data_IF_186056604218
#
_entry.id   IF_186056604218
#
_cell.length_a   1.000
_cell.length_b   1.000
_cell.length_c   1.000
_cell.angle_alpha   90.00
_cell.angle_beta   90.00
_cell.angle_gamma   90.00
#
_symmetry.space_group_name_H-M   'P 1'
#
loop_
_entity.id
_entity.type
_entity.pdbx_description
1 polymer ?
#
# COMPACT_ATOMS: atom_id res chain seq x y z
N UNK A 1 -18.48 -18.26 24.85
CA UNK A 1 -17.76 -17.48 24.79
C UNK A 1 -18.21 -15.75 25.04
N UNK A 2 -17.41 -15.01 25.89
CA UNK A 2 -18.08 -13.58 26.50
C UNK A 2 -17.69 -12.75 25.79
N UNK A 3 -18.65 -12.28 24.39
CA UNK A 3 -17.97 -10.94 24.04
C UNK A 3 -17.61 -10.38 24.63
N UNK A 4 -16.33 -9.85 24.46
CA UNK A 4 -15.59 -8.72 25.18
C UNK A 4 -15.25 -7.77 24.08
N UNK A 5 -16.13 -6.78 24.13
CA UNK A 5 -16.39 -5.57 23.80
C UNK A 5 -14.86 -5.20 23.53
N UNK A 6 -14.70 -4.62 22.49
CA UNK A 6 -13.31 -3.60 22.16
C UNK A 6 -13.46 -2.47 21.34
N UNK A 7 -13.35 -1.21 21.66
CA UNK A 7 -13.51 -0.13 20.96
C UNK A 7 -13.21 -0.04 19.42
N UNK A 8 -11.96 -0.32 19.66
CA UNK A 8 -10.98 -0.36 18.04
C UNK A 8 -11.69 -1.17 17.41
N UNK A 9 -12.51 -2.48 17.41
CA UNK A 9 -12.90 -3.33 16.73
C UNK A 9 -14.29 -2.86 16.22
N UNK A 10 -15.01 -1.70 16.80
CA UNK A 10 -16.00 -1.27 16.17
C UNK A 10 -15.46 0.11 15.24
N UNK A 11 -14.53 0.99 16.11
CA UNK A 11 -14.29 1.91 15.35
C UNK A 11 -13.11 1.72 13.97
N UNK A 12 -12.75 0.57 13.85
CA UNK A 12 -12.10 0.54 12.87
C UNK A 12 -12.59 0.04 11.72
N UNK A 13 -14.13 -0.38 11.80
CA UNK A 13 -15.18 -0.32 10.51
C UNK A 13 -16.40 1.03 9.73
N UNK A 14 -15.48 1.98 10.59
CA UNK A 14 -16.51 3.42 10.67
C UNK A 14 -15.72 4.27 9.96
N UNK A 15 -14.67 4.51 10.56
CA UNK A 15 -13.04 5.29 9.70
C UNK A 15 -12.24 5.06 9.57
N UNK A 16 -11.45 3.97 8.76
CA UNK A 16 -11.04 3.13 9.25
C UNK A 16 -9.02 3.71 9.12
N UNK A 17 -8.69 4.33 8.74
CA UNK A 17 -7.15 4.82 8.88
C UNK A 17 -7.14 6.10 9.86
N UNK A 18 -8.15 7.38 10.26
CA UNK A 18 -8.64 8.22 11.08
C UNK A 18 -7.99 7.37 12.03
N UNK A 19 -8.71 6.57 13.00
CA UNK A 19 -8.52 5.66 13.88
C UNK A 19 -7.49 5.70 14.28
N UNK A 20 -6.20 4.74 13.47
CA UNK A 20 -5.12 3.94 13.60
C UNK A 20 -3.93 5.67 13.73
N UNK A 21 -4.22 6.42 12.85
CA UNK A 21 -3.67 8.01 13.21
C UNK A 21 -3.99 8.37 14.26
N UNK A 22 -4.59 8.67 14.69
CA UNK A 22 -5.72 9.17 15.70
C UNK A 22 -4.70 8.69 16.83
N UNK A 23 -4.45 6.91 17.20
CA UNK A 23 -3.58 6.57 18.30
C UNK A 23 -2.34 6.96 18.33
N UNK A 24 -1.65 6.51 16.63
CA UNK A 24 -0.27 7.61 16.49
C UNK A 24 -0.27 8.61 16.98
N UNK A 25 -0.91 9.79 17.08
CA UNK A 25 -1.57 11.14 17.12
C UNK A 25 -1.17 11.02 18.62
N UNK A 26 -2.01 10.42 19.83
CA UNK A 26 -2.34 10.30 21.25
C UNK A 26 -1.08 9.67 21.63
N UNK A 27 -0.43 8.81 21.21
CA UNK A 27 1.14 8.37 21.86
C UNK A 27 2.04 9.14 21.72
N UNK A 28 2.24 10.09 20.63
CA UNK A 28 3.24 10.94 20.60
C UNK A 28 2.84 11.81 21.83
N UNK A 29 1.62 12.67 21.70
CA UNK A 29 1.50 13.42 22.51
C UNK A 29 1.55 13.50 23.74
N UNK A 30 1.01 11.93 24.39
CA UNK A 30 1.32 11.79 25.47
C UNK A 30 2.73 11.17 25.86
N UNK A 31 3.68 11.27 25.13
CA UNK A 31 5.03 11.47 25.02
C UNK A 31 5.75 9.64 25.11
N UNK A 32 5.24 8.41 24.39
CA UNK A 32 5.44 7.14 24.17
C UNK A 32 6.39 7.47 22.68
N UNK A 33 7.83 7.02 23.17
CA UNK A 33 9.40 7.39 22.86
C UNK A 33 8.96 6.14 21.38
N UNK A 34 8.18 5.93 20.84
CA UNK A 34 8.10 5.02 19.62
C UNK A 34 8.83 5.58 18.62
N UNK A 35 8.64 6.96 18.18
CA UNK A 35 9.88 7.61 17.46
C UNK A 35 10.70 8.03 18.15
N UNK A 36 11.54 7.92 18.89
CA UNK A 36 12.62 8.20 19.39
C UNK A 36 14.20 8.08 18.14
N UNK A 37 14.43 7.16 18.13
CA UNK A 37 15.02 6.50 17.22
C UNK A 37 15.17 7.77 15.75
N UNK A 38 14.13 8.40 15.34
CA UNK A 38 13.52 8.94 14.24
C UNK A 38 14.04 10.28 14.70
N UNK A 39 13.15 10.88 15.85
CA UNK A 39 13.31 12.25 16.45
C UNK A 39 13.75 12.36 18.26
N UNK A 40 15.10 13.25 18.16
CA UNK A 40 15.57 13.58 19.26
C UNK A 40 15.07 14.58 20.19
N UNK A 41 13.81 14.89 19.33
CA UNK A 41 13.03 16.07 20.22
C UNK A 41 12.01 15.28 21.15
N UNK A 42 11.79 15.62 22.41
CA UNK A 42 11.05 15.70 23.54
C UNK A 42 9.55 15.31 22.87
N UNK A 43 8.64 14.30 22.49
CA UNK A 43 7.62 14.55 22.01
C UNK A 43 6.19 14.91 23.50
N UNK A 44 6.77 15.24 24.23
CA UNK A 44 5.25 15.31 25.03
C UNK A 44 5.08 17.13 24.83
N UNK A 45 6.31 17.78 24.39
CA UNK A 45 5.92 19.35 23.75
C UNK A 45 5.45 19.77 22.24
N UNK A 46 5.28 18.28 21.68
CA UNK A 46 4.66 18.72 20.39
C UNK A 46 3.11 18.73 20.18
N UNK A 47 2.68 19.75 19.36
CA UNK A 47 1.10 19.53 19.09
C UNK A 47 1.09 19.05 17.58
N UNK A 48 -0.02 18.03 17.97
CA UNK A 48 -0.18 17.27 17.06
C UNK A 48 -1.32 17.43 16.48
N UNK A 49 -1.61 17.90 14.69
CA UNK A 49 -3.07 17.39 14.41
C UNK A 49 -2.99 16.62 13.10
N UNK A 50 -4.19 16.04 12.68
CA UNK A 50 -4.90 15.07 12.19
C UNK A 50 -5.17 15.77 11.00
N UNK A 51 -4.98 15.41 9.73
CA UNK A 51 -5.87 15.52 8.52
C UNK A 51 -6.24 16.35 7.76
N UNK A 52 -4.38 17.08 7.77
CA UNK A 52 -4.28 18.76 7.45
C UNK A 52 -4.14 18.71 6.26
N UNK A 53 -5.05 19.96 5.14
CA UNK A 53 -5.32 19.83 4.14
C UNK A 53 -3.96 20.99 3.69
N UNK A 54 -3.36 20.59 2.58
CA UNK A 54 -2.91 21.68 1.34
C UNK A 54 -3.26 21.80 0.00
N UNK A 55 -2.60 22.50 -0.46
CA UNK A 55 -2.81 22.68 -1.83
C UNK A 55 -1.70 22.39 -3.20
N UNK A 56 -1.18 21.72 -3.26
CA UNK A 56 -0.05 21.89 -4.72
C UNK A 56 -0.28 22.05 -5.58
N UNK A 57 0.46 22.72 -6.46
CA UNK A 57 0.67 23.33 -8.02
C UNK A 57 1.68 22.22 -8.63
N UNK A 58 1.46 21.28 -9.53
CA UNK A 58 1.57 20.09 -10.34
C UNK A 58 1.39 21.21 -12.12
N UNK A 59 2.23 20.60 -12.95
CA UNK A 59 2.31 20.47 -14.42
C UNK A 59 1.84 19.14 -14.64
N UNK A 60 0.73 19.37 -15.39
CA UNK A 60 -0.11 17.92 -15.96
C UNK A 60 -0.08 18.12 -17.43
N UNK A 61 -0.19 17.51 -18.43
CA UNK A 61 0.37 17.66 -19.83
C UNK A 61 0.50 19.18 -20.47
N UNK A 62 1.47 20.07 -19.50
CA UNK A 62 1.92 21.41 -19.86
C UNK A 62 0.24 22.15 -19.53
N UNK A 63 -0.10 21.42 -18.57
CA UNK A 63 -1.21 22.80 -18.01
C UNK A 63 -0.57 22.70 -16.02
N UNK A 64 -0.74 24.05 -15.86
CA UNK A 64 -1.01 23.86 -14.32
C UNK A 64 -2.28 24.02 -14.06
N UNK A 65 -2.12 22.79 -12.65
CA UNK A 65 -3.14 22.07 -11.87
C UNK A 65 -2.87 21.90 -10.46
N UNK A 66 -4.41 23.06 -9.94
CA UNK A 66 -3.68 22.41 -8.44
C UNK A 66 -4.29 21.33 -7.57
N UNK A 67 -3.65 20.63 -6.74
CA UNK A 67 -4.44 19.27 -6.42
C UNK A 67 -4.44 19.34 -4.99
N UNK A 68 -5.15 19.22 -4.03
CA UNK A 68 -5.55 19.28 -2.94
C UNK A 68 -4.45 18.00 -2.23
N UNK A 69 -3.87 18.25 -1.10
CA UNK A 69 -3.18 17.25 -0.20
C UNK A 69 -4.01 16.90 0.92
N UNK A 70 -3.74 15.79 1.23
CA UNK A 70 -4.32 15.82 2.46
C UNK A 70 -2.82 14.88 3.50
N UNK A 71 -2.56 15.38 4.72
CA UNK A 71 -1.67 15.15 5.79
C UNK A 71 -2.16 14.05 6.41
N UNK A 72 -1.94 12.78 6.92
CA UNK A 72 -2.07 12.43 7.90
C UNK A 72 -2.31 12.72 9.15
N UNK A 73 -0.95 13.07 9.53
CA UNK A 73 -0.59 13.67 10.40
C UNK A 73 0.58 14.76 10.05
N UNK A 74 0.73 15.73 10.97
CA UNK A 74 1.75 16.48 11.49
C UNK A 74 1.92 17.24 12.21
N UNK A 75 3.08 17.35 12.52
CA UNK A 75 3.67 17.77 14.18
C UNK A 75 4.13 19.14 14.29
N UNK A 76 3.90 19.86 14.96
CA UNK A 76 4.53 21.20 14.83
C UNK A 76 5.19 21.08 16.51
N UNK A 77 6.82 21.98 16.74
CA UNK A 77 6.96 22.46 18.11
C UNK A 77 6.13 23.41 18.77
N UNK A 78 5.23 24.00 18.00
CA UNK A 78 4.36 25.16 19.06
C UNK A 78 3.11 25.08 17.97
N UNK A 79 2.21 25.78 19.12
CA UNK A 79 0.63 25.86 18.09
C UNK A 79 1.02 27.63 17.30
N UNK A 80 0.60 26.76 15.84
CA UNK A 80 0.20 27.62 14.83
C UNK A 80 -0.72 28.59 14.28
N UNK A 81 -0.95 29.51 13.68
CA UNK A 81 -2.10 29.69 12.82
C UNK A 81 -2.05 29.12 11.82
N UNK A 82 -0.90 28.79 10.94
CA UNK A 82 -1.38 27.62 9.90
C UNK A 82 -0.21 26.70 9.98
N UNK A 83 -1.06 25.73 10.12
CA UNK A 83 -0.17 24.34 10.88
C UNK A 83 1.05 23.77 9.71
N UNK A 84 0.43 23.89 8.46
CA UNK A 84 1.65 23.52 7.37
C UNK A 84 2.80 24.47 7.04
N UNK A 85 2.55 26.01 7.71
CA UNK A 85 4.01 26.29 7.58
C UNK A 85 5.25 26.24 8.01
N UNK A 86 5.24 25.22 8.89
CA UNK A 86 6.50 24.78 9.93
C UNK A 86 6.11 23.60 10.21
N UNK A 87 5.89 22.59 9.82
CA UNK A 87 5.86 20.89 10.13
C UNK A 87 7.52 21.06 10.40
N UNK A 88 7.20 19.95 11.60
CA UNK A 88 8.50 19.65 12.41
C UNK A 88 8.39 17.93 11.74
N UNK A 89 7.49 17.39 12.03
CA UNK A 89 7.33 16.27 11.56
C UNK A 89 5.97 15.78 10.28
N UNK A 90 6.10 15.15 9.53
CA UNK A 90 4.88 15.02 8.30
C UNK A 90 4.83 13.05 8.37
N UNK A 91 3.46 11.99 9.33
CA UNK A 91 3.48 10.67 9.28
C UNK A 91 2.31 10.31 8.24
N UNK A 92 2.46 9.72 7.24
CA UNK A 92 2.05 8.99 5.83
C UNK A 92 1.46 7.90 6.83
N UNK A 93 0.05 7.73 6.79
CA UNK A 93 -0.43 6.14 7.93
C UNK A 93 -1.00 5.66 6.32
N UNK A 94 -0.13 4.17 6.26
CA UNK A 94 -0.58 3.15 5.34
C UNK A 94 -1.54 1.89 6.41
N UNK A 95 -1.66 1.91 7.18
CA UNK A 95 -2.39 0.95 7.79
C UNK A 95 -3.77 0.26 7.08
N UNK A 96 -4.23 0.85 6.00
CA UNK A 96 -5.19 -0.34 5.22
C UNK A 96 -5.19 0.04 3.93
N UNK A 97 -3.48 0.30 3.44
CA UNK A 97 -3.37 0.95 2.14
C UNK A 97 -1.82 0.28 1.63
N UNK A 98 -1.71 0.33 0.54
CA UNK A 98 -0.45 -0.19 -0.67
C UNK A 98 0.36 1.66 0.04
N UNK A 99 0.74 1.98 0.06
CA UNK A 99 2.23 3.08 0.13
C UNK A 99 1.94 3.48 -1.48
N UNK A 100 2.38 4.22 -2.32
CA UNK A 100 2.33 4.86 -3.45
C UNK A 100 3.85 5.91 -3.97
N UNK A 101 4.31 5.54 -4.48
CA UNK A 101 5.32 6.92 -4.97
C UNK A 101 5.37 7.91 -5.16
N UNK A 102 3.59 8.20 -5.68
CA UNK A 102 3.35 9.34 -6.43
C UNK A 102 2.31 9.78 -5.48
N UNK A 103 2.05 9.60 -4.42
CA UNK A 103 1.62 9.87 -2.83
C UNK A 103 2.95 10.87 -2.54
N UNK A 104 3.83 10.22 -2.11
CA UNK A 104 5.21 10.61 -1.56
C UNK A 104 5.36 12.02 -2.16
N UNK A 105 5.59 11.62 -3.93
CA UNK A 105 6.17 12.46 -4.82
C UNK A 105 5.56 13.86 -4.33
N UNK A 106 3.78 13.76 -4.44
CA UNK A 106 3.38 14.65 -4.22
C UNK A 106 3.44 15.73 -3.19
N UNK A 107 4.06 14.92 -1.98
CA UNK A 107 4.19 15.54 -0.25
C UNK A 107 5.68 16.17 -0.50
N UNK A 108 6.40 15.58 -1.38
CA UNK A 108 7.98 15.65 -1.16
C UNK A 108 7.84 17.57 -2.28
N UNK A 109 7.35 17.30 -3.13
CA UNK A 109 6.76 18.73 -4.80
C UNK A 109 5.79 20.02 -3.40
N UNK A 110 5.03 19.55 -2.54
CA UNK A 110 4.50 20.94 -1.90
C UNK A 110 5.67 21.48 -0.71
N UNK A 111 6.61 20.25 -0.11
CA UNK A 111 7.51 20.71 0.85
C UNK A 111 8.42 21.82 0.35
N UNK A 112 8.89 21.05 -0.99
CA UNK A 112 10.01 21.77 -1.77
C UNK A 112 9.67 23.16 -2.17
N UNK A 113 8.29 23.52 -2.80
CA UNK A 113 8.07 24.29 -2.91
C UNK A 113 7.59 25.43 -2.19
N UNK A 114 7.42 25.24 -0.72
CA UNK A 114 7.63 26.06 0.45
C UNK A 114 9.07 26.51 0.85
N UNK A 115 9.68 25.47 0.69
CA UNK A 115 10.97 25.34 1.79
C UNK A 115 11.00 24.84 2.72
N UNK A 116 10.40 23.74 2.68
CA UNK A 116 9.95 23.11 4.03
C UNK A 116 10.67 21.87 3.88
N UNK A 117 11.63 21.58 4.80
CA UNK A 117 12.13 20.07 5.41
C UNK A 117 11.94 19.21 6.84
N UNK A 118 10.75 18.49 6.97
CA UNK A 118 10.11 18.23 8.07
C UNK A 118 10.96 16.87 7.80
N UNK A 119 11.05 16.35 9.19
CA UNK A 119 11.12 14.82 9.70
C UNK A 119 9.91 14.18 8.55
N UNK A 120 10.10 13.03 7.99
CA UNK A 120 9.09 12.39 7.04
C UNK A 120 9.26 10.77 7.53
N UNK A 121 7.57 10.87 7.37
CA UNK A 121 7.24 9.08 8.33
C UNK A 121 6.61 8.29 7.36
N UNK A 122 6.89 7.27 6.67
CA UNK A 122 5.78 6.40 6.42
C UNK A 122 5.51 5.42 7.32
N UNK A 123 4.37 5.18 8.25
CA UNK A 123 3.90 4.01 8.96
C UNK A 123 3.13 3.30 7.72
N UNK A 124 3.72 1.99 7.78
CA UNK A 124 2.55 1.02 6.86
C UNK A 124 2.64 -0.22 7.92
N UNK A 125 1.41 -0.89 7.24
CA UNK A 125 1.10 -2.03 8.55
C UNK A 125 2.54 -3.34 8.70
N UNK A 126 2.78 -3.76 7.24
CA UNK A 126 4.06 -4.63 7.91
C UNK A 126 5.35 -3.80 6.99
N UNK A 127 6.35 -3.78 7.03
CA UNK A 127 7.36 -3.56 6.43
C UNK A 127 7.93 -4.29 4.81
N UNK A 128 7.45 -5.94 5.35
CA UNK A 128 7.53 -6.97 3.98
C UNK A 128 6.59 -6.34 2.92
N UNK A 129 5.44 -5.74 3.56
CA UNK A 129 4.22 -5.24 2.14
C UNK A 129 4.94 -4.31 1.56
N UNK A 130 6.03 -3.33 1.33
CA UNK A 130 6.53 -2.21 0.61
C UNK A 130 6.79 -2.50 -0.90
N UNK A 131 5.82 -1.87 -1.63
CA UNK A 131 6.48 -2.39 -2.78
C UNK A 131 8.19 -1.83 -2.98
N UNK A 132 8.53 -1.70 -3.90
CA UNK A 132 10.41 -1.87 -4.04
C UNK A 132 10.46 -0.81 -4.65
N UNK A 133 9.18 -0.05 -5.56
CA UNK A 133 9.46 1.37 -6.22
C UNK A 133 9.38 2.41 -5.33
N UNK A 134 8.26 2.00 -4.03
CA UNK A 134 8.26 3.04 -2.69
C UNK A 134 9.16 2.92 -1.80
N UNK A 135 10.09 1.69 -1.61
CA UNK A 135 11.06 1.45 -0.71
C UNK A 135 12.46 2.62 -1.19
N UNK A 136 12.91 2.06 -2.48
CA UNK A 136 13.82 2.94 -3.21
C UNK A 136 13.41 4.16 -3.14
N UNK A 137 12.14 4.68 -3.39
CA UNK A 137 11.80 6.49 -3.56
C UNK A 137 12.29 6.97 -1.58
N UNK A 138 11.80 6.27 -0.83
CA UNK A 138 11.84 6.59 0.69
C UNK A 138 13.28 6.70 0.73
N UNK A 139 14.22 5.76 0.40
CA UNK A 139 15.73 5.78 0.75
C UNK A 139 16.24 6.90 -0.27
N UNK A 140 15.69 7.04 -1.58
CA UNK A 140 16.54 8.39 -2.14
C UNK A 140 15.96 9.76 -1.50
N UNK A 141 14.69 9.89 -0.84
CA UNK A 141 14.04 11.19 -0.71
C UNK A 141 14.30 11.00 1.32
N UNK A 142 15.13 10.64 1.76
CA UNK A 142 15.52 10.54 3.28
C UNK A 142 13.65 10.07 3.64
N UNK A 143 12.80 9.32 3.37
CA UNK A 143 11.86 9.06 3.95
C UNK A 143 11.89 8.03 5.20
N UNK A 144 11.29 7.73 6.33
CA UNK A 144 11.82 7.14 7.58
C UNK A 144 10.67 6.04 7.38
N UNK A 145 10.93 4.41 7.20
CA UNK A 145 9.85 3.75 7.20
C UNK A 145 9.69 3.15 8.91
N UNK A 146 8.40 2.87 9.17
CA UNK A 146 7.94 2.19 10.55
C UNK A 146 6.83 1.48 10.24
N UNK A 147 7.19 0.73 11.27
CA UNK A 147 5.55 -0.49 10.99
C UNK A 147 4.79 -0.80 12.33
N UNK A 148 3.50 -1.40 11.69
CA UNK A 148 2.73 -1.26 12.81
C UNK A 148 3.06 -2.75 13.53
N UNK A 149 3.24 -3.95 12.40
CA UNK A 149 3.93 -5.04 12.66
C UNK A 149 5.28 -5.22 11.75
N UNK A 150 5.98 -6.53 12.76
CA UNK A 150 7.05 -7.40 12.12
C UNK A 150 6.94 -8.61 11.66
N UNK A 151 6.95 -9.05 10.79
CA UNK A 151 7.64 -10.76 10.78
C UNK A 151 8.29 -11.62 11.16
N UNK A 152 9.96 -10.84 10.69
CA UNK A 152 10.69 -11.45 11.94
C UNK A 152 10.78 -10.66 12.98
N UNK A 153 11.04 -11.28 13.87
CA UNK A 153 11.19 -10.69 15.46
C UNK A 153 11.86 -9.85 15.85
N UNK A 154 11.96 -9.09 15.28
CA UNK A 154 12.53 -7.66 15.64
C UNK A 154 11.67 -6.37 16.43
N UNK A 155 12.39 -5.93 17.40
CA UNK A 155 11.67 -5.18 18.34
C UNK A 155 11.74 -3.79 17.71
N UNK A 156 11.05 -3.69 16.41
CA UNK A 156 11.09 -2.41 15.93
C UNK A 156 9.63 -2.20 15.34
N UNK A 157 9.29 -2.88 15.62
CA UNK A 157 7.21 -2.33 15.16
C UNK A 157 6.89 -1.76 16.47
N UNK A 158 5.36 -0.91 15.96
CA UNK A 158 4.67 -0.47 17.12
C UNK A 158 3.99 -0.99 17.86
N UNK A 159 3.78 -2.51 17.50
CA UNK A 159 3.30 -3.45 18.07
C UNK A 159 4.61 -3.86 19.63
N UNK A 160 5.22 -4.41 18.98
CA UNK A 160 6.80 -5.06 19.82
C UNK A 160 7.13 -3.91 20.89
N UNK A 161 6.97 -2.47 20.66
CA UNK A 161 7.12 -0.97 21.52
C UNK A 161 6.02 -1.10 22.17
N UNK A 162 4.75 -0.94 22.03
CA UNK A 162 3.55 -0.97 22.94
C UNK A 162 3.64 -2.35 23.72
N UNK A 163 3.68 -3.79 23.70
CA UNK A 163 4.32 -4.64 24.33
C UNK A 163 5.21 -4.68 25.44
N UNK A 164 5.98 -4.03 25.16
CA UNK A 164 7.55 -3.52 26.20
C UNK A 164 7.48 -2.34 26.94
N UNK A 165 6.16 -1.48 26.49
CA UNK A 165 6.11 -0.33 27.40
C UNK A 165 5.69 -0.66 28.65
N UNK A 166 6.77 -0.46 29.61
CA UNK A 166 5.49 -0.53 30.72
C UNK A 166 4.65 0.71 31.04
N UNK A 167 3.30 0.71 31.15
CA UNK A 167 2.79 0.92 30.87
C UNK A 167 2.10 2.14 32.70
N UNK A 168 2.81 1.57 33.51
CA UNK A 168 2.93 1.89 35.06
C UNK A 168 4.04 2.66 35.51
N UNK A 169 4.56 3.02 34.20
CA UNK A 169 5.41 4.21 34.44
C UNK A 169 4.62 5.54 34.25
N UNK A 170 3.56 5.51 33.34
CA UNK A 170 2.56 6.53 33.16
C UNK A 170 1.26 6.21 34.34
N UNK A 171 1.46 5.71 35.99
CA UNK A 171 0.31 5.54 36.20
C UNK A 171 0.35 6.66 37.56
N UNK A 172 0.23 7.70 36.95
CA UNK A 172 -0.70 8.71 37.77
C UNK A 172 -2.00 8.40 37.47
N UNK A 173 -3.30 8.51 38.79
CA UNK A 173 -4.41 7.79 38.64
C UNK A 173 -5.45 8.73 38.05
N UNK A 174 -4.69 9.70 37.14
CA UNK A 174 -5.40 11.04 36.49
C UNK A 174 -5.43 10.39 34.91
N UNK A 175 -4.25 9.30 34.87
CA UNK A 175 -4.45 9.04 33.92
C UNK A 175 -5.21 7.53 33.05
N UNK A 176 -6.12 7.33 34.32
CA UNK A 176 -6.84 5.78 33.87
C UNK A 176 -7.67 6.00 32.87
N UNK A 177 -7.99 6.41 32.21
CA UNK A 177 -8.49 6.87 30.75
C UNK A 177 -7.51 6.13 29.57
N UNK A 178 -6.71 6.92 29.78
CA UNK A 178 -5.40 7.24 28.65
C UNK A 178 -4.73 5.71 28.63
N UNK A 179 -4.85 4.43 29.80
CA UNK A 179 -4.31 3.41 30.40
C UNK A 179 -5.56 2.72 29.34
N UNK A 180 -6.52 2.79 29.54
CA UNK A 180 -7.53 1.92 29.19
C UNK A 180 -7.93 1.72 27.13
N UNK A 181 -6.97 3.23 26.99
CA UNK A 181 -7.40 3.57 25.70
C UNK A 181 -6.13 2.37 24.91
N UNK A 182 -4.58 2.69 25.46
CA UNK A 182 -3.82 1.26 25.17
C UNK A 182 -4.25 0.22 25.44
N UNK A 183 -4.20 -0.07 26.25
CA UNK A 183 -4.28 -1.27 26.68
C UNK A 183 -6.06 -2.12 25.71
N UNK A 184 -6.64 -1.49 25.35
CA UNK A 184 -8.13 -1.53 24.03
C UNK A 184 -7.21 -1.65 23.06
N UNK A 185 -6.14 -0.77 22.79
CA UNK A 185 -5.82 -0.65 20.96
C UNK A 185 -4.34 -1.80 21.13
N UNK A 186 -3.58 -2.37 22.31
CA UNK A 186 -2.88 -3.09 22.25
C UNK A 186 -3.47 -4.62 22.12
N UNK A 187 -4.86 -5.20 23.16
CA UNK A 187 -5.88 -6.37 22.15
C UNK A 187 -6.01 -6.02 21.05
N UNK A 188 -6.91 -5.31 20.56
CA UNK A 188 -6.70 -5.39 19.06
C UNK A 188 -6.04 -5.43 18.16
N UNK A 189 -5.12 -4.71 18.38
CA UNK A 189 -3.34 -5.03 17.57
C UNK A 189 -2.50 -6.40 17.66
N UNK A 190 -2.88 -7.18 19.04
CA UNK A 190 -2.59 -8.52 19.41
C UNK A 190 -2.99 -9.37 18.51
N UNK A 191 -5.21 -8.79 18.44
CA UNK A 191 -5.96 -10.15 18.03
C UNK A 191 -5.52 -10.14 16.42
N UNK A 192 -5.31 -8.56 15.69
CA UNK A 192 -4.73 -8.61 14.15
C UNK A 192 -3.59 -9.50 13.92
N UNK A 193 -2.63 -9.23 14.72
CA UNK A 193 -1.31 -9.61 14.46
C UNK A 193 -1.14 -11.30 14.59
N UNK A 194 -2.11 -12.07 15.82
CA UNK A 194 -2.34 -13.67 15.59
C UNK A 194 -2.81 -13.76 14.39
N UNK A 195 -4.01 -13.16 13.84
CA UNK A 195 -4.75 -14.06 12.63
C UNK A 195 -3.87 -13.66 11.38
N UNK A 196 -2.94 -12.65 11.15
CA UNK A 196 -2.11 -12.03 10.12
C UNK A 196 -0.91 -13.36 9.78
N UNK A 197 -0.28 -13.28 10.95
CA UNK A 197 1.02 -14.47 11.42
C UNK A 197 0.36 -16.05 11.21
N UNK A 198 -1.20 -16.03 11.35
CA UNK A 198 -1.42 -17.43 10.48
C UNK A 198 -1.71 -17.73 9.27
N UNK A 199 -2.24 -16.14 8.45
CA UNK A 199 -2.42 -16.35 7.07
C UNK A 199 -0.82 -15.88 6.31
N UNK A 200 0.05 -15.55 7.13
CA UNK A 200 1.06 -15.17 6.08
C UNK A 200 2.05 -16.56 6.43
N UNK A 201 2.12 -17.07 7.74
CA UNK A 201 2.57 -18.28 7.80
C UNK A 201 2.26 -19.46 6.97
N UNK A 202 1.09 -19.76 6.64
CA UNK A 202 0.40 -21.01 5.90
C UNK A 202 1.36 -21.00 3.85
N UNK A 203 1.99 -21.70 4.29
CA UNK A 203 2.51 -22.32 3.06
C UNK A 203 1.60 -21.97 1.61
N UNK A 204 0.13 -22.89 2.46
CA UNK A 204 -0.73 -22.58 0.68
C UNK A 204 -1.42 -21.91 0.65
N UNK A 205 -2.12 -21.54 -0.92
CA UNK A 205 -2.96 -20.29 -0.55
C UNK A 205 -4.22 -20.58 0.07
N UNK A 206 -4.81 -19.47 0.36
CA UNK A 206 -6.39 -19.27 0.84
C UNK A 206 -7.43 -19.45 0.27
N UNK A 207 -8.13 -20.06 0.76
CA UNK A 207 -9.34 -20.36 -0.27
C UNK A 207 -10.51 -19.58 -0.15
N UNK A 208 -11.23 -19.63 -1.81
CA UNK A 208 -12.30 -18.46 -1.92
C UNK A 208 -13.29 -18.19 -0.41
N UNK A 209 -13.58 -19.29 -0.02
CA UNK A 209 -14.46 -19.49 1.11
C UNK A 209 -13.81 -18.50 2.57
N UNK A 210 -12.38 -18.71 2.67
CA UNK A 210 -11.69 -17.63 3.75
C UNK A 210 -12.02 -16.44 3.12
N UNK A 211 -11.94 -15.80 2.04
CA UNK A 211 -12.03 -14.92 1.57
C UNK A 211 -13.53 -13.59 1.71
N UNK A 212 -14.10 -14.92 1.27
CA UNK A 212 -15.60 -13.87 1.50
C UNK A 212 -16.22 -13.86 2.84
N UNK A 213 -15.68 -14.57 3.77
CA UNK A 213 -15.85 -14.36 5.71
C UNK A 213 -14.70 -13.63 6.39
N UNK A 214 -13.55 -13.32 5.55
CA UNK A 214 -12.53 -12.53 6.27
C UNK A 214 -11.77 -11.50 5.34
N UNK A 215 -12.99 -10.43 5.19
CA UNK A 215 -12.11 -9.56 4.06
C UNK A 215 -11.30 -8.49 4.73
N UNK A 216 -11.63 -8.10 5.81
CA UNK A 216 -10.44 -7.10 6.48
C UNK A 216 -9.11 -7.78 6.32
N UNK A 217 -8.99 -8.77 6.53
CA UNK A 217 -7.79 -9.74 6.71
C UNK A 217 -6.85 -10.26 5.24
N UNK A 218 -8.31 -10.14 4.19
CA UNK A 218 -8.20 -10.76 2.97
C UNK A 218 -7.17 -9.52 2.51
N UNK A 219 -7.77 -8.34 2.76
CA UNK A 219 -7.17 -7.05 2.05
C UNK A 219 -5.50 -6.54 1.92
N UNK A 220 -5.32 -7.17 3.44
CA UNK A 220 -3.96 -7.27 4.12
C UNK A 220 -2.90 -7.95 3.98
N UNK A 221 -3.76 -9.40 3.39
CA UNK A 221 -2.93 -10.58 2.40
C UNK A 221 -2.36 -10.05 0.90
N UNK A 222 -3.51 -8.96 0.80
CA UNK A 222 -3.01 -8.80 -0.92
C UNK A 222 -2.07 -7.90 -0.60
N UNK A 223 -1.94 -6.87 0.26
CA UNK A 223 -1.30 -6.02 0.63
C UNK A 223 0.24 -6.25 0.43
N UNK A 224 0.40 -7.31 1.47
CA UNK A 224 1.76 -8.12 1.78
C UNK A 224 2.19 -9.21 0.40
N UNK A 225 1.46 -9.91 -0.18
CA UNK A 225 1.59 -10.98 -1.03
C UNK A 225 2.18 -9.77 -2.48
N UNK A 226 1.60 -8.65 -2.37
CA UNK A 226 1.77 -7.60 -3.75
C UNK A 226 3.59 -7.25 -3.09
N UNK A 227 3.79 -6.88 -2.03
CA UNK A 227 4.98 -6.56 -1.66
C UNK A 227 6.46 -7.69 -2.00
N UNK A 228 5.87 -8.50 -1.71
CA UNK A 228 6.38 -10.14 -2.06
C UNK A 228 6.70 -10.11 -4.22
N UNK A 229 5.55 -10.32 -4.68
CA UNK A 229 5.51 -9.78 -5.70
C UNK A 229 6.68 -8.55 -6.37
N UNK A 230 6.93 -7.89 -6.35
CA UNK A 230 7.30 -6.11 -6.13
C UNK A 230 8.76 -6.68 -5.88
N UNK A 231 9.00 -7.71 -4.94
CA UNK A 231 10.17 -8.12 -4.39
C UNK A 231 11.03 -8.88 -5.61
N UNK A 232 10.15 -10.08 -5.86
CA UNK A 232 10.02 -10.83 -7.19
C UNK A 232 10.80 -10.35 -8.01
N UNK A 233 9.91 -9.36 -8.92
CA UNK A 233 10.11 -8.89 -9.91
C UNK A 233 11.21 -7.97 -9.93
N UNK A 234 12.00 -7.24 -8.59
CA UNK A 234 13.16 -6.60 -8.44
C UNK A 234 14.33 -7.18 -8.49
N UNK A 235 13.94 -8.64 -8.49
CA UNK A 235 15.26 -9.30 -7.93
C UNK A 235 15.52 -10.25 -9.46
N UNK A 236 14.13 -10.36 -10.43
CA UNK A 236 14.32 -11.01 -11.14
C UNK A 236 15.29 -9.74 -12.49
N UNK A 237 14.69 -8.41 -12.39
CA UNK A 237 15.23 -7.47 -13.25
C UNK A 237 16.78 -7.61 -12.87
N UNK A 238 17.27 -7.25 -11.85
CA UNK A 238 18.70 -7.11 -11.46
C UNK A 238 19.44 -8.70 -12.16
N UNK A 239 19.13 -9.81 -12.12
CA UNK A 239 19.60 -10.78 -12.64
C UNK A 239 19.79 -10.87 -14.27
N UNK A 240 18.55 -10.25 -14.90
CA UNK A 240 18.80 -10.06 -15.69
C UNK A 240 18.93 -8.65 -17.10
N UNK A 241 19.61 -7.78 -16.17
CA UNK A 241 20.06 -6.45 -16.60
C UNK A 241 18.78 -5.78 -17.71
N UNK A 242 17.91 -5.94 -17.01
CA UNK A 242 16.54 -5.33 -17.81
C UNK A 242 16.00 -4.27 -16.92
N UNK A 243 16.14 -3.05 -17.52
CA UNK A 243 15.80 -1.69 -16.80
C UNK A 243 14.46 -1.79 -17.28
N UNK A 244 13.63 -2.44 -16.55
CA UNK A 244 12.25 -2.33 -16.14
C UNK A 244 12.11 -1.07 -15.35
N UNK A 245 11.36 0.24 -15.44
CA UNK A 245 10.91 1.18 -14.90
C UNK A 245 9.70 0.70 -14.23
N UNK A 246 8.65 0.32 -13.29
CA UNK A 246 7.62 0.72 -12.90
C UNK A 246 7.09 0.85 -11.99
N UNK A 247 6.07 1.36 -11.41
CA UNK A 247 5.08 2.07 -10.36
C UNK A 247 3.58 1.51 -10.15
N UNK A 248 4.19 1.20 -9.06
CA UNK A 248 2.98 0.67 -7.86
C UNK A 248 2.18 1.82 -7.70
N UNK A 249 0.57 1.30 -7.69
CA UNK A 249 -0.36 1.86 -7.87
C UNK A 249 -2.10 1.54 -6.80
N UNK A 250 -2.29 2.11 -6.50
CA UNK A 250 -3.68 1.25 -6.07
C UNK A 250 -4.98 1.92 -6.97
N UNK A 251 -5.74 1.56 -7.59
CA UNK A 251 -6.50 2.02 -8.66
C UNK A 251 -7.93 1.18 -8.17
N UNK A 252 -7.86 1.12 -6.43
CA UNK A 252 -9.73 0.98 -5.95
C UNK A 252 -10.47 2.17 -6.07
N UNK A 253 -11.12 2.29 -6.89
CA UNK A 253 -11.88 4.14 -6.77
C UNK A 253 -13.28 2.84 -6.33
N UNK A 254 -13.66 3.01 -5.43
CA UNK A 254 -14.75 2.51 -3.95
C UNK A 254 -15.30 1.07 -4.71
N UNK A 255 -14.28 0.18 -4.94
CA UNK A 255 -14.21 -1.10 -4.71
C UNK A 255 -13.68 -1.34 -3.23
N UNK A 256 -14.53 -2.08 -2.23
CA UNK A 256 -14.37 -2.67 -1.11
C UNK A 256 -13.37 -3.50 -1.01
N UNK A 257 -12.44 -4.36 -2.01
CA UNK A 257 -11.71 -4.28 -2.28
C UNK A 257 -10.24 -3.44 -3.17
N UNK A 258 -9.68 -2.96 -2.70
CA UNK A 258 -8.71 -2.09 -3.77
C UNK A 258 -7.68 -2.59 -4.81
N UNK A 259 -7.78 -3.12 -5.84
CA UNK A 259 -7.13 -3.61 -6.68
C UNK A 259 -5.63 -2.87 -7.03
N UNK A 260 -4.24 -3.56 -6.81
CA UNK A 260 -3.30 -2.96 -6.86
C UNK A 260 -2.30 -3.27 -8.12
N UNK A 261 -2.23 -2.38 -8.44
CA UNK A 261 -1.04 -2.34 -10.03
C UNK A 261 0.15 -1.85 -10.38
N UNK A 262 0.99 -2.69 -10.76
CA UNK A 262 2.06 -2.12 -11.67
C UNK A 262 2.35 -1.54 -12.84
N UNK A 263 2.18 -0.63 -12.61
CA UNK A 263 2.44 0.49 -13.93
C UNK A 263 3.91 0.39 -14.60
N UNK A 264 4.12 -0.23 -16.36
CA UNK A 264 4.87 0.29 -16.92
C UNK A 264 4.24 0.68 -18.61
N UNK A 265 5.83 1.79 -19.09
CA UNK A 265 5.83 2.26 -20.32
C UNK A 265 4.09 3.50 -20.03
N UNK A 266 4.37 4.01 -19.12
CA UNK A 266 3.13 4.33 -18.76
C UNK A 266 1.55 3.85 -19.44
N UNK A 267 1.24 2.97 -19.94
CA UNK A 267 0.19 2.37 -20.32
C UNK A 267 0.18 0.90 -20.46
N UNK A 268 0.38 0.08 -20.15
CA UNK A 268 0.82 -1.49 -19.37
C UNK A 268 0.86 -1.63 -18.57
N UNK A 269 -0.35 -2.07 -17.77
CA UNK A 269 -0.62 -2.71 -16.17
C UNK A 269 -0.46 -4.00 -16.11
N UNK A 270 0.05 -4.85 -14.95
CA UNK A 270 0.30 -5.95 -14.43
C UNK A 270 -0.56 -5.74 -13.01
N UNK A 271 -1.69 -5.91 -12.16
CA UNK A 271 -2.28 -5.78 -10.88
C UNK A 271 -2.87 -7.22 -10.37
N UNK A 272 -2.90 -7.20 -9.29
CA UNK A 272 -3.74 -7.95 -8.32
C UNK A 272 -4.97 -7.54 -8.16
N UNK A 273 -6.21 -7.94 -8.48
CA UNK A 273 -7.34 -7.46 -8.35
C UNK A 273 -8.32 -8.76 -7.68
N UNK A 274 -8.80 -8.22 -6.34
CA UNK A 274 -9.28 -9.47 -5.46
C UNK A 274 -8.54 -10.93 -5.54
N UNK A 275 -9.03 -11.50 -6.55
CA UNK A 275 -8.72 -13.28 -6.16
C UNK A 275 -8.29 -13.49 -7.72
N UNK A 276 -7.50 -12.62 -8.34
CA UNK A 276 -7.17 -12.71 -9.83
C UNK A 276 -5.98 -11.95 -10.11
N UNK A 277 -5.04 -12.32 -10.66
CA UNK A 277 -4.22 -11.34 -11.53
C UNK A 277 -4.55 -10.77 -12.77
N UNK A 278 -4.16 -9.58 -13.80
CA UNK A 278 -4.90 -9.24 -14.07
C UNK A 278 -3.60 -8.74 -15.55
N UNK A 279 -3.79 -8.62 -16.35
CA UNK A 279 -2.73 -8.09 -17.19
C UNK A 279 -3.83 -7.24 -18.24
N UNK A 280 -3.36 -6.28 -18.85
CA UNK A 280 -3.66 -5.30 -20.21
C UNK A 280 -3.12 -3.86 -20.27
N UNK A 281 -4.34 -3.08 -20.47
CA UNK A 281 -3.33 -1.64 -20.80
C UNK A 281 -4.50 -0.71 -20.30
N UNK A 282 -4.20 0.66 -20.67
CA UNK A 282 -4.83 1.65 -20.40
C UNK A 282 -5.10 2.21 -21.72
N UNK A 283 -6.43 2.80 -21.70
CA UNK A 283 -6.88 3.40 -23.15
C UNK A 283 -7.49 5.00 -23.36
N UNK A 284 -7.38 5.61 -23.95
CA UNK A 284 -8.41 6.70 -24.05
C UNK A 284 -9.46 6.22 -25.19
N UNK A 285 -10.77 6.63 -25.25
CA UNK A 285 -12.12 5.77 -25.85
C UNK A 285 -11.95 6.32 -26.96
N UNK A 286 -11.70 7.40 -27.36
CA UNK A 286 -11.42 7.74 -28.84
C UNK A 286 -10.48 7.62 -29.55
N UNK A 287 -9.05 6.46 -29.01
CA UNK A 287 -8.30 6.32 -30.10
C UNK A 287 -8.42 5.27 -30.76
N UNK A 288 -8.66 5.29 -32.14
CA UNK A 288 -9.00 4.43 -33.21
C UNK A 288 -8.05 3.14 -33.42
N UNK A 289 -7.26 3.47 -32.81
CA UNK A 289 -5.77 2.00 -32.98
C UNK A 289 -5.98 1.33 -31.87
N UNK A 290 -6.74 1.70 -30.73
CA UNK A 290 -7.64 0.49 -29.86
C UNK A 290 -7.66 -1.50 -30.24
N UNK A 291 -8.38 -1.05 -31.08
CA UNK A 291 -8.94 -2.57 -31.49
C UNK A 291 -7.85 -2.99 -32.30
N UNK A 292 -6.73 -2.39 -32.94
CA UNK A 292 -5.62 -3.44 -33.45
C UNK A 292 -4.58 -3.85 -32.35
N UNK A 293 -4.61 -2.80 -31.67
CA UNK A 293 -3.51 -3.01 -30.30
C UNK A 293 -3.94 -4.10 -29.57
N UNK A 294 -5.18 -4.43 -29.13
CA UNK A 294 -6.19 -5.29 -28.50
C UNK A 294 -5.75 -6.52 -29.71
N UNK A 295 -6.18 -6.78 -30.87
CA UNK A 295 -5.25 -7.98 -31.71
C UNK A 295 -4.37 -8.54 -31.42
N UNK A 296 -3.17 -7.43 -31.53
CA UNK A 296 -2.06 -7.58 -31.68
C UNK A 296 -1.55 -8.36 -30.25
N UNK A 297 -2.03 -7.80 -29.10
CA UNK A 297 -1.62 -7.89 -27.92
C UNK A 297 -2.20 -9.66 -27.77
N UNK A 298 -3.29 -10.02 -27.88
CA UNK A 298 -4.21 -11.32 -27.55
C UNK A 298 -3.14 -12.07 -28.53
N UNK A 299 -3.29 -12.47 -30.00
CA UNK A 299 -2.47 -13.08 -30.38
C UNK A 299 -0.83 -13.42 -29.86
N UNK A 300 -0.24 -12.14 -29.26
CA UNK A 300 1.16 -12.47 -28.51
C UNK A 300 1.23 -13.05 -27.63
N UNK A 301 -0.27 -12.91 -26.76
CA UNK A 301 -0.61 -13.69 -25.24
C UNK A 301 -0.63 -15.18 -25.50
N UNK A 302 -1.14 -15.42 -26.85
CA UNK A 302 -1.68 -16.79 -27.46
C UNK A 302 -0.94 -17.41 -27.93
N UNK A 303 0.28 -16.82 -28.42
CA UNK A 303 1.24 -17.73 -28.35
C UNK A 303 2.84 -17.60 -27.92
N UNK A 304 2.51 -16.75 -26.97
CA UNK A 304 4.04 -17.12 -25.54
C UNK A 304 3.72 -18.37 -25.01
N UNK A 305 4.74 -19.19 -25.02
CA UNK A 305 4.29 -20.80 -24.50
C UNK A 305 4.35 -20.58 -22.68
N UNK A 306 4.73 -19.30 -22.20
CA UNK A 306 5.01 -19.51 -20.88
C UNK A 306 2.83 -18.71 -20.23
N UNK A 307 2.62 -17.67 -20.88
CA UNK A 307 1.54 -17.40 -20.83
C UNK A 307 0.28 -18.51 -21.37
N UNK A 308 0.10 -19.29 -21.94
CA UNK A 308 -0.33 -20.06 -23.03
C UNK A 308 -0.45 -21.71 -22.04
N UNK A 309 0.44 -21.69 -21.34
CA UNK A 309 1.12 -22.41 -20.20
C UNK A 309 0.19 -22.98 -18.91
N UNK A 310 -0.42 -21.22 -18.34
CA UNK A 310 -0.96 -21.06 -17.56
C UNK A 310 -1.82 -21.17 -17.66
N UNK A 311 -2.73 -20.83 -19.01
CA UNK A 311 -4.32 -20.87 -19.59
C UNK A 311 -4.69 -22.36 -19.73
N UNK A 312 -3.66 -22.81 -20.42
CA UNK A 312 -3.66 -24.41 -20.38
C UNK A 312 -3.92 -25.28 -19.35
N UNK A 313 -3.47 -24.71 -18.15
CA UNK A 313 -3.58 -25.74 -17.03
C UNK A 313 -4.33 -25.11 -15.76
N UNK A 314 -5.65 -24.06 -16.25
CA UNK A 314 -6.88 -23.78 -16.28
C UNK A 314 -6.50 -22.65 -15.06
N UNK A 315 -4.99 -22.22 -15.18
CA UNK A 315 -4.95 -21.38 -13.77
C UNK A 315 -5.29 -19.34 -14.70
N UNK A 316 -5.29 -19.55 -15.95
CA UNK A 316 -5.86 -18.47 -16.38
C UNK A 316 -6.88 -18.10 -17.54
N UNK A 317 -7.46 -17.34 -18.29
CA UNK A 317 -7.97 -17.02 -19.03
C UNK A 317 -7.37 -15.57 -20.22
N UNK A 318 -7.47 -15.85 -21.63
CA UNK A 318 -7.71 -14.50 -22.48
C UNK A 318 -8.91 -13.96 -22.09
N UNK A 319 -9.14 -12.61 -21.74
CA UNK A 319 -10.73 -12.02 -21.90
C UNK A 319 -10.99 -11.16 -23.49
N UNK A 320 -11.83 -11.06 -23.44
CA UNK A 320 -12.53 -10.42 -25.11
C UNK A 320 -12.97 -9.28 -25.03
N UNK A 321 -12.69 -8.13 -24.11
CA UNK A 321 -13.26 -6.97 -23.06
C UNK A 321 -13.92 -6.08 -25.02
N UNK A 322 -14.93 -5.77 -23.95
CA UNK A 322 -15.50 -4.55 -25.45
C UNK A 322 -14.58 -3.10 -25.29
N UNK A 323 -14.87 -2.57 -25.97
CA UNK A 323 -14.41 -1.08 -26.17
C UNK A 323 -15.40 -0.12 -25.21
N UNK A 324 -15.45 0.54 -25.05
CA UNK A 324 -16.20 1.94 -24.26
C UNK A 324 -16.72 2.64 -25.24
N UNK A 325 -18.31 3.13 -25.63
CA UNK A 325 -17.92 4.07 -26.13
C UNK A 325 -18.27 5.37 -25.83
N UNK A 326 -17.70 5.70 -25.12
CA UNK A 326 -18.05 7.08 -24.22
C UNK A 326 -16.59 8.11 -24.09
N UNK A 327 -16.75 9.42 -23.70
CA UNK A 327 -15.77 10.25 -24.02
C UNK A 327 -14.89 9.64 -22.20
N UNK A 328 -13.70 9.69 -22.35
CA UNK A 328 -12.95 8.84 -21.29
C UNK A 328 -11.98 8.10 -21.49
N UNK A 329 -11.53 7.80 -20.37
CA UNK A 329 -10.20 6.63 -20.28
C UNK A 329 -10.44 5.46 -19.36
N UNK A 330 -10.53 4.55 -19.87
CA UNK A 330 -10.23 3.65 -19.12
C UNK A 330 -8.95 2.32 -19.19
N UNK A 331 -8.86 1.26 -18.42
CA UNK A 331 -8.36 0.10 -17.99
C UNK A 331 -9.17 -1.18 -18.92
N UNK A 332 -8.44 -1.39 -19.90
CA UNK A 332 -8.21 -3.02 -20.78
C UNK A 332 -7.88 -4.06 -20.34
N UNK A 333 -8.75 -4.88 -19.39
CA UNK A 333 -7.96 -6.70 -18.81
C UNK A 333 -7.65 -7.28 -20.23
N UNK A 334 -6.79 -7.57 -20.47
CA UNK A 334 -6.90 -8.90 -21.80
C UNK A 334 -6.88 -10.25 -21.23
N UNK A 335 -5.99 -10.46 -19.91
CA UNK A 335 -6.01 -11.85 -19.60
C UNK A 335 -5.89 -11.41 -18.75
N UNK A 336 -6.78 -12.47 -17.55
CA UNK A 336 -7.08 -12.41 -16.12
C UNK A 336 -6.56 -14.45 -15.26
N UNK A 337 -5.82 -13.94 -14.44
CA UNK A 337 -4.68 -15.91 -13.43
C UNK A 337 -5.63 -15.81 -12.49
N UNK A 338 -6.32 -16.67 -11.90
CA UNK A 338 -7.03 -17.07 -11.20
C UNK A 338 -6.27 -17.31 -9.41
N UNK A 339 -6.04 -16.49 -8.49
CA UNK A 339 -5.33 -16.74 -7.14
C UNK A 339 -5.84 -18.18 -6.74
N UNK A 340 -7.00 -18.45 -6.60
CA UNK A 340 -7.57 -19.95 -6.21
C UNK A 340 -7.01 -21.52 -6.79
N UNK A 341 -6.96 -20.81 -8.49
CA UNK A 341 -5.63 -22.24 -8.98
C UNK A 341 -4.48 -22.44 -8.92
N UNK A 342 -4.15 -21.75 -7.52
CA UNK A 342 -2.56 -22.05 -7.07
C UNK A 342 -2.81 -22.95 -5.64
N UNK A 343 -2.03 -23.58 -5.47
CA UNK A 343 -1.87 -24.48 -4.49
C UNK A 343 -0.96 -23.97 -3.34
N UNK A 344 -0.28 -23.45 -4.01
CA UNK A 344 1.54 -23.12 -3.10
C UNK A 344 1.53 -21.46 -3.36
N UNK A 345 1.64 -20.93 -1.98
CA UNK A 345 1.78 -18.98 -2.27
C UNK A 345 2.91 -18.96 -2.54
N UNK A 346 4.50 -19.61 -2.48
CA UNK A 346 5.48 -19.17 -3.21
C UNK A 346 5.62 -19.33 -4.57
N UNK A 347 5.08 -20.89 -5.02
CA UNK A 347 4.70 -20.99 -6.80
C UNK A 347 3.82 -20.03 -7.45
N UNK A 348 2.91 -19.39 -6.57
CA UNK A 348 2.32 -17.91 -7.16
C UNK A 348 2.79 -16.41 -7.08
N UNK A 349 3.62 -16.47 -6.10
CA UNK A 349 4.37 -15.01 -6.33
C UNK A 349 5.60 -15.13 -7.41
N UNK A 350 6.59 -16.53 -7.36
CA UNK A 350 7.13 -16.66 -8.62
C UNK A 350 6.66 -16.44 -9.72
N UNK A 351 5.74 -17.38 -10.10
CA UNK A 351 4.97 -17.49 -11.30
C UNK A 351 4.58 -16.11 -11.86
N UNK A 352 3.62 -14.69 -10.86
CA UNK A 352 3.41 -13.67 -10.77
C UNK A 352 4.76 -12.77 -11.74
N UNK A 353 6.03 -12.94 -11.21
CA UNK A 353 7.25 -12.30 -11.41
C UNK A 353 7.09 -13.00 -12.94
N UNK A 354 7.36 -14.03 -12.73
CA UNK A 354 7.77 -14.72 -14.55
C UNK A 354 6.67 -13.73 -15.24
N UNK A 355 5.32 -14.22 -14.92
CA UNK A 355 4.09 -13.46 -15.91
C UNK A 355 4.61 -11.89 -16.40
N UNK A 356 4.98 -11.19 -14.92
CA UNK A 356 5.27 -9.60 -15.48
C UNK A 356 5.95 -9.30 -16.26
N UNK A 357 7.05 -10.03 -16.21
CA UNK A 357 8.71 -10.25 -17.32
C UNK A 357 7.84 -10.37 -18.74
N UNK A 358 7.75 -11.83 -18.43
CA UNK A 358 7.16 -12.20 -20.02
C UNK A 358 5.97 -10.87 -20.44
N UNK A 359 5.20 -10.97 -20.06
CA UNK A 359 3.80 -9.67 -20.12
C UNK A 359 4.61 -8.37 -21.25
N UNK A 360 5.92 -7.90 -19.97
CA UNK A 360 6.88 -6.56 -20.28
C UNK A 360 7.40 -7.32 -22.00
N UNK A 361 8.04 -8.26 -21.90
CA UNK A 361 8.70 -8.91 -23.10
C UNK A 361 8.14 -8.65 -24.25
N UNK A 362 6.84 -9.20 -24.37
CA UNK A 362 5.94 -9.19 -25.50
C UNK A 362 5.69 -7.96 -25.47
N UNK A 363 5.12 -6.81 -24.94
CA UNK A 363 4.32 -5.53 -25.23
C UNK A 363 5.92 -4.40 -26.00
N UNK A 364 7.07 -5.33 -25.46
CA UNK A 364 8.10 -4.63 -25.77
C UNK A 364 9.27 -4.81 -27.42
N UNK A 365 8.67 -6.36 -27.94
CA UNK A 365 9.00 -6.46 -29.12
C UNK A 365 7.43 -5.81 -30.29
N UNK A 366 6.33 -5.13 -29.30
CA UNK A 366 5.48 -4.36 -30.32
C UNK A 366 5.59 -3.16 -30.91
N UNK A 367 6.78 -2.22 -30.29
CA UNK A 367 7.22 -0.74 -30.62
C UNK A 367 7.47 -0.99 -31.85
#
# INVERSE_FOLDING_TARGET
MQNNFNIFQVLSVANKELTHSSMIGFLISEGFNFFKDICENDLAKLVVNLEVTGNVKIEEKNKPLTKKLRFDIVINNNVLDNILNAPFMIIENKYKATPTQNQLELYDTYLFQNGLSPIKVLMVFFEEQIPSDVKSYCDLHNWKIKSYFTINESNSSLFDYLNNVNIEYYSNPNKKKQIFLIDEYKAYLNAVQGEIKTIINESSMLSTEYFKNNRDFWFKYLLYIQGLISKRISEKLEVTNCEIVYKSGNDGGSNVIPSVVFWFKKIYFFGIDGNSLKIGFWYEHNDNSILERKKLLIEALENSIYINGLILSDKGVINNPNVKDKNGTSVMSLASFYLDKWQNKNDFIEDSAKLFIEYYNITNNMN
#
